data_IF_667631037844
#
_entry.id   IF_667631037844
#
_cell.length_a   1.000
_cell.length_b   1.000
_cell.length_c   1.000
_cell.angle_alpha   90.00
_cell.angle_beta   90.00
_cell.angle_gamma   90.00
#
_symmetry.space_group_name_H-M   'P 1'
#
loop_
_entity.id
_entity.type
_entity.pdbx_description
1 polymer ?
#
# COMPACT_ATOMS: atom_id res chain seq x y z
N UNK A 1 -24.46 8.59 6.39
CA UNK A 1 -23.07 8.34 5.11
C UNK A 1 -23.82 6.97 4.51
N UNK A 2 -23.77 7.06 3.49
CA UNK A 2 -24.22 5.87 2.07
C UNK A 2 -22.69 5.47 1.19
N UNK A 3 -22.57 4.15 1.42
CA UNK A 3 -21.68 3.71 0.27
C UNK A 3 -22.24 3.25 -1.36
N UNK A 4 -22.05 3.71 -2.07
CA UNK A 4 -22.42 3.56 -3.48
C UNK A 4 -22.11 1.54 -3.82
N UNK A 5 -22.97 1.31 -4.56
CA UNK A 5 -22.75 -0.13 -5.01
C UNK A 5 -22.05 -0.12 -6.14
N UNK A 6 -21.15 0.63 -6.50
CA UNK A 6 -19.77 0.51 -7.40
C UNK A 6 -18.52 1.30 -6.79
N UNK A 7 -17.61 0.30 -7.00
CA UNK A 7 -15.75 0.89 -6.46
C UNK A 7 -16.03 2.00 -8.03
N UNK A 8 -14.64 2.59 -7.85
CA UNK A 8 -14.09 2.85 -9.21
C UNK A 8 -13.84 1.71 -10.07
N UNK A 9 -13.19 1.69 -11.16
CA UNK A 9 -12.37 1.14 -11.64
C UNK A 9 -11.09 0.72 -11.32
N UNK A 10 -10.50 1.38 -10.70
CA UNK A 10 -9.15 1.16 -10.15
C UNK A 10 -8.92 0.46 -9.06
N UNK A 11 -10.14 0.53 -8.22
CA UNK A 11 -10.58 -0.02 -7.17
C UNK A 11 -11.52 -1.59 -7.54
N UNK A 12 -12.13 -1.76 -8.18
CA UNK A 12 -12.00 -2.77 -9.22
C UNK A 12 -10.60 -4.13 -9.20
N UNK A 13 -10.08 -3.40 -10.25
CA UNK A 13 -8.50 -3.91 -10.44
C UNK A 13 -7.98 -4.66 -9.13
N UNK A 14 -7.94 -3.97 -8.04
CA UNK A 14 -6.70 -4.04 -6.85
C UNK A 14 -7.54 -5.12 -6.23
N UNK A 15 -9.41 -5.65 -6.62
CA UNK A 15 -10.12 -6.45 -6.18
C UNK A 15 -9.73 -7.73 -6.97
N UNK A 16 -9.36 -8.15 -8.61
CA UNK A 16 -9.57 -8.75 -9.06
C UNK A 16 -8.51 -10.16 -8.71
N UNK A 17 -7.42 -10.09 -7.82
CA UNK A 17 -6.93 -10.91 -7.95
C UNK A 17 -7.20 -12.47 -6.39
N UNK A 18 -8.07 -11.39 -5.68
CA UNK A 18 -8.49 -11.78 -4.42
C UNK A 18 -10.13 -12.14 -4.58
N UNK A 19 -11.00 -12.28 -6.06
CA UNK A 19 -12.01 -12.56 -5.67
C UNK A 19 -12.45 -14.19 -5.74
N UNK A 20 -11.11 -14.74 -6.37
CA UNK A 20 -11.54 -16.37 -6.54
C UNK A 20 -10.74 -16.99 -5.23
N UNK A 21 -10.46 -16.97 -4.09
CA UNK A 21 -9.77 -16.99 -2.62
C UNK A 21 -11.12 -16.66 -2.01
N UNK A 22 -11.72 -15.83 -1.93
CA UNK A 22 -13.36 -15.18 -1.27
C UNK A 22 -14.31 -15.96 -1.99
N UNK A 23 -13.94 -16.01 -3.19
CA UNK A 23 -15.54 -16.73 -3.80
C UNK A 23 -15.40 -18.50 -2.91
N UNK A 24 -14.33 -19.19 -3.15
CA UNK A 24 -13.82 -20.53 -2.49
C UNK A 24 -13.77 -20.67 -1.31
N UNK A 25 -14.36 -19.64 -0.39
CA UNK A 25 -14.58 -19.44 0.75
C UNK A 25 -15.70 -18.65 1.64
N UNK A 26 -16.75 -18.60 1.50
CA UNK A 26 -17.77 -18.59 1.87
C UNK A 26 -17.36 -18.12 3.67
N UNK A 27 -17.76 -16.54 3.48
CA UNK A 27 -17.66 -16.12 4.93
C UNK A 27 -15.95 -16.02 4.88
N UNK A 28 -15.35 -15.38 4.16
CA UNK A 28 -14.09 -15.03 4.34
C UNK A 28 -14.08 -14.02 4.67
N UNK A 29 -13.22 -13.02 5.99
CA UNK A 29 -12.85 -11.87 6.14
C UNK A 29 -11.57 -11.51 5.42
N UNK A 30 -11.66 -10.13 4.34
CA UNK A 30 -9.85 -10.01 4.04
C UNK A 30 -10.41 -8.35 4.83
N UNK A 31 -9.02 -7.97 5.21
CA UNK A 31 -8.48 -6.55 5.29
C UNK A 31 -8.33 -5.91 3.86
N UNK A 32 -9.10 -4.70 4.07
CA UNK A 32 -8.19 -3.80 2.51
C UNK A 32 -7.97 -2.30 3.36
N UNK A 33 -7.19 -1.25 2.86
CA UNK A 33 -7.04 -0.33 2.86
C UNK A 33 -7.65 0.53 1.74
N UNK A 34 -8.33 1.82 1.71
CA UNK A 34 -9.08 2.37 1.05
C UNK A 34 -9.57 3.84 1.33
N UNK A 35 -9.48 4.34 0.29
CA UNK A 35 -9.98 5.68 0.28
C UNK A 35 -11.53 5.71 -0.69
N UNK A 36 -12.44 6.49 -0.51
CA UNK A 36 -13.36 7.07 -1.02
C UNK A 36 -13.91 8.47 -1.22
N UNK A 37 -14.39 8.79 -2.10
CA UNK A 37 -14.60 10.31 -2.51
C UNK A 37 -15.97 10.59 -2.54
N UNK A 38 -16.74 11.57 -1.95
CA UNK A 38 -17.83 12.02 -2.31
C UNK A 38 -18.49 11.82 -3.93
N UNK A 39 -19.70 11.85 -3.37
CA UNK A 39 -20.42 11.81 -4.94
C UNK A 39 -21.65 12.25 -5.47
N UNK A 40 -22.52 12.47 -4.22
CA UNK A 40 -23.50 12.96 -4.30
C UNK A 40 -23.36 13.61 -2.50
N UNK A 41 -24.98 14.56 -2.44
CA UNK A 41 -25.55 15.06 -0.95
C UNK A 41 -26.48 15.25 -1.45
N UNK A 42 -27.67 14.97 -0.13
CA UNK A 42 -29.27 14.82 -0.27
C UNK A 42 -28.95 15.68 0.99
N UNK A 43 -29.60 17.18 0.83
CA UNK A 43 -30.12 18.36 1.52
C UNK A 43 -31.52 18.24 1.72
N UNK A 44 -32.30 17.87 2.85
CA UNK A 44 -33.63 18.24 2.88
C UNK A 44 -33.99 19.37 2.85
N UNK A 45 -35.43 19.68 1.94
CA UNK A 45 -35.94 20.95 2.23
C UNK A 45 -36.81 21.21 3.64
N UNK A 46 -36.76 22.38 3.90
CA UNK A 46 -37.14 22.62 5.53
C UNK A 46 -38.39 22.21 5.38
N UNK A 47 -38.57 21.82 6.95
CA UNK A 47 -39.76 21.06 7.04
C UNK A 47 -40.35 19.72 6.29
N UNK A 48 -39.08 18.64 5.77
CA UNK A 48 -39.14 17.29 5.59
C UNK A 48 -38.46 17.23 6.78
N UNK A 49 -39.05 15.41 7.06
CA UNK A 49 -38.67 14.60 8.11
C UNK A 49 -37.50 13.76 7.35
N UNK A 50 -36.86 14.41 6.26
CA UNK A 50 -35.24 13.63 5.91
C UNK A 50 -33.98 13.98 6.60
N UNK A 51 -33.64 13.01 6.77
CA UNK A 51 -31.98 13.42 7.47
C UNK A 51 -30.92 13.83 6.14
N UNK A 52 -30.38 14.31 6.27
CA UNK A 52 -28.95 14.95 5.63
C UNK A 52 -28.78 13.25 5.49
N UNK A 53 -27.91 13.33 3.99
CA UNK A 53 -27.14 12.29 3.92
C UNK A 53 -26.11 12.50 2.66
N UNK A 54 -25.07 11.72 2.60
CA UNK A 54 -23.31 11.90 1.84
C UNK A 54 -23.63 10.63 1.14
N UNK A 55 -23.64 10.09 -0.07
CA UNK A 55 -23.43 9.04 -0.74
C UNK A 55 -21.86 9.43 -1.06
N UNK A 56 -21.34 8.26 -0.80
CA UNK A 56 -19.52 8.16 -1.25
C UNK A 56 -18.99 6.99 -1.94
N UNK A 57 -18.55 6.65 -2.50
CA UNK A 57 -17.89 6.11 -3.56
C UNK A 57 -16.49 5.35 -3.24
N UNK A 58 -15.80 4.11 -2.76
CA UNK A 58 -14.04 3.94 -2.82
C UNK A 58 -13.88 4.09 -4.18
N UNK A 59 -12.91 5.09 -4.11
CA UNK A 59 -11.92 5.15 -5.22
C UNK A 59 -10.71 4.97 -5.67
N UNK A 60 -9.94 4.30 -4.08
CA UNK A 60 -8.74 3.40 -4.32
C UNK A 60 -8.97 2.18 -2.90
N UNK A 61 -8.43 0.85 -3.71
CA UNK A 61 -8.04 -0.16 -2.52
C UNK A 61 -6.96 -0.38 -2.69
N UNK A 62 -6.20 -1.14 -1.35
CA UNK A 62 -5.61 -1.70 -1.54
C UNK A 62 -5.44 -3.11 -0.48
N UNK A 63 -5.37 -4.55 -0.67
CA UNK A 63 -5.45 -5.82 -0.01
C UNK A 63 -3.77 -5.91 0.22
N UNK A 64 -3.52 -6.32 1.01
CA UNK A 64 -2.48 -7.18 2.01
C UNK A 64 -2.65 -8.42 1.19
N UNK A 65 -1.55 -9.06 1.31
CA UNK A 65 -1.72 -10.77 1.35
C UNK A 65 -1.68 -11.44 3.14
N UNK A 66 -2.28 -12.74 2.78
CA UNK A 66 -2.50 -13.12 3.70
C UNK A 66 -1.59 -13.04 4.97
N UNK A 67 -0.07 -12.89 4.91
CA UNK A 67 0.96 -13.45 5.51
C UNK A 67 1.01 -11.48 6.11
N UNK A 68 0.79 -10.73 5.06
CA UNK A 68 0.97 -9.31 5.50
C UNK A 68 -0.42 -8.62 6.64
N UNK A 69 -1.86 -9.36 6.08
CA UNK A 69 -2.87 -8.97 7.15
C UNK A 69 -2.52 -8.83 8.55
N UNK A 70 -1.74 -9.44 9.43
CA UNK A 70 -1.58 -9.17 10.83
C UNK A 70 -0.42 -8.33 10.99
N UNK A 71 0.28 -7.66 9.93
CA UNK A 71 1.36 -6.53 10.35
C UNK A 71 1.06 -5.27 10.23
N UNK A 72 -0.36 -5.43 9.24
CA UNK A 72 -0.79 -4.47 8.69
C UNK A 72 -2.05 -3.95 9.68
N UNK A 73 -2.94 -5.19 10.20
CA UNK A 73 -3.51 -4.42 11.41
C UNK A 73 -2.68 -4.16 12.97
N UNK A 74 -1.94 -4.56 12.81
CA UNK A 74 -0.56 -3.88 13.93
C UNK A 74 -0.40 -2.52 13.29
N UNK A 75 -0.01 -1.79 12.26
CA UNK A 75 0.60 -1.13 11.92
C UNK A 75 -0.79 -0.21 12.15
N UNK A 76 -1.98 -0.55 11.32
CA UNK A 76 -3.44 0.71 11.47
C UNK A 76 -3.34 1.15 13.13
N UNK A 77 -3.78 -0.36 13.89
CA UNK A 77 -3.37 -0.21 15.71
C UNK A 77 -2.80 0.68 16.06
N UNK A 78 -1.61 0.72 15.61
CA UNK A 78 -0.25 1.69 16.14
C UNK A 78 -0.74 3.16 15.60
N UNK A 79 -1.37 3.49 14.29
CA UNK A 79 -1.18 4.49 13.62
C UNK A 79 -2.79 5.14 14.51
N UNK A 80 -3.73 4.57 14.79
CA UNK A 80 -4.93 4.80 15.72
C UNK A 80 -4.43 5.16 16.70
N UNK A 81 -4.25 4.41 17.60
CA UNK A 81 -3.65 4.80 18.98
C UNK A 81 -2.65 5.89 18.74
N UNK A 82 -1.58 6.25 18.22
CA UNK A 82 -0.79 7.22 17.28
C UNK A 82 -1.82 8.94 17.44
N UNK A 83 -2.67 8.66 16.60
CA UNK A 83 -4.11 9.95 15.99
C UNK A 83 -4.72 9.83 17.34
N UNK A 84 -4.83 9.17 18.35
CA UNK A 84 -6.11 9.24 19.45
C UNK A 84 -5.39 9.67 20.23
N UNK A 85 -3.67 9.58 20.39
CA UNK A 85 -3.45 10.01 21.76
C UNK A 85 -2.43 11.69 21.23
N UNK A 86 -2.80 12.34 20.58
CA UNK A 86 -2.49 13.56 20.87
C UNK A 86 -3.35 14.55 19.89
N UNK A 87 -4.52 14.33 19.32
CA UNK A 87 -5.79 15.30 19.61
C UNK A 87 -6.88 14.88 18.79
N UNK A 88 -7.96 15.56 19.10
CA UNK A 88 -9.46 15.72 18.43
C UNK A 88 -9.19 16.16 16.74
N UNK A 89 -10.57 15.63 16.55
CA UNK A 89 -11.14 16.51 15.26
C UNK A 89 -10.92 18.08 15.31
N UNK A 90 -10.36 18.81 14.41
CA UNK A 90 -11.08 20.22 14.82
C UNK A 90 -12.03 20.37 14.93
N UNK A 91 -12.61 22.04 15.11
CA UNK A 91 -14.19 22.38 14.40
C UNK A 91 -14.88 22.13 13.39
N UNK A 92 -13.44 22.09 12.41
CA UNK A 92 -14.23 21.69 11.03
C UNK A 92 -14.17 20.48 11.05
N UNK A 93 -14.05 19.19 11.13
CA UNK A 93 -13.87 18.06 10.68
C UNK A 93 -12.88 17.42 10.31
N UNK A 94 -11.62 18.32 10.04
CA UNK A 94 -10.51 17.47 9.41
C UNK A 94 -9.36 17.16 10.84
N UNK A 95 -8.87 16.16 9.67
CA UNK A 95 -7.84 15.48 10.45
C UNK A 95 -6.59 16.27 10.57
N UNK A 96 -6.07 16.80 11.29
CA UNK A 96 -4.76 17.43 11.67
C UNK A 96 -4.07 15.99 12.39
N UNK A 97 -2.88 15.99 11.59
CA UNK A 97 -1.94 15.09 11.87
C UNK A 97 -1.02 15.97 12.81
N UNK A 98 -0.45 15.49 13.80
CA UNK A 98 0.55 16.35 14.43
C UNK A 98 1.76 16.80 13.44
N UNK A 99 2.42 17.53 12.85
CA UNK A 99 3.42 17.40 12.39
C UNK A 99 4.98 16.33 12.47
N UNK A 100 4.97 15.98 13.98
CA UNK A 100 5.60 15.41 14.73
C UNK A 100 5.09 13.45 13.85
N UNK A 101 4.06 13.44 14.02
CA UNK A 101 3.60 11.95 13.35
C UNK A 101 3.60 12.01 12.09
N UNK A 102 3.74 12.92 11.45
CA UNK A 102 3.91 12.68 9.72
C UNK A 102 5.47 12.47 9.30
N UNK A 103 6.72 13.23 10.54
CA UNK A 103 7.77 13.33 10.35
C UNK A 103 7.85 11.58 10.65
N UNK A 104 7.63 11.12 11.61
CA UNK A 104 7.56 9.80 12.25
C UNK A 104 7.30 8.56 11.08
N UNK A 105 6.43 8.76 10.56
CA UNK A 105 5.67 8.04 9.43
C UNK A 105 7.12 8.19 8.21
N UNK A 106 7.03 9.22 8.12
CA UNK A 106 7.79 9.34 6.80
C UNK A 106 9.24 8.79 7.12
N UNK A 107 9.94 9.20 8.71
CA UNK A 107 11.31 8.47 8.57
C UNK A 107 10.91 6.80 8.55
N UNK A 108 9.60 5.87 9.33
CA UNK A 108 9.18 4.62 8.73
C UNK A 108 9.34 4.27 7.39
N UNK A 109 8.80 5.27 6.41
CA UNK A 109 8.46 4.67 5.24
C UNK A 109 10.26 5.26 5.10
N UNK A 110 10.96 5.59 5.07
CA UNK A 110 12.61 5.47 4.50
C UNK A 110 13.28 4.41 4.96
N UNK A 111 12.90 3.78 6.50
CA UNK A 111 13.58 3.07 7.33
C UNK A 111 13.17 2.07 5.87
N UNK A 112 12.22 1.36 5.78
CA UNK A 112 11.59 -0.16 4.97
C UNK A 112 11.85 0.34 3.57
N UNK A 113 12.27 1.26 3.25
CA UNK A 113 12.75 1.35 1.51
C UNK A 113 14.11 1.03 1.97
N UNK A 114 15.44 1.61 3.10
CA UNK A 114 16.13 1.36 2.96
C UNK A 114 16.76 -0.33 3.05
N UNK A 115 15.67 -1.10 3.89
CA UNK A 115 15.93 -2.46 4.31
C UNK A 115 15.47 -3.24 3.35
N UNK A 116 14.57 -2.73 2.61
CA UNK A 116 14.34 -3.18 0.73
C UNK A 116 15.50 -3.26 -0.14
N UNK A 117 15.98 -1.58 -0.36
CA UNK A 117 17.19 -1.39 -0.79
C UNK A 117 18.15 -3.20 -0.33
N UNK A 118 18.53 -2.44 1.09
CA UNK A 118 19.27 -3.51 1.46
C UNK A 118 19.42 -5.21 1.42
N UNK A 119 17.61 -5.75 1.61
CA UNK A 119 17.68 -7.22 0.96
C UNK A 119 17.69 -7.27 -0.36
N UNK A 120 17.65 -6.39 -1.21
CA UNK A 120 17.86 -6.82 -2.99
C UNK A 120 19.41 -6.41 -2.98
N UNK A 121 19.97 -5.84 -2.70
CA UNK A 121 21.17 -5.56 -2.83
C UNK A 121 21.83 -6.85 -2.02
N UNK A 122 21.93 -7.30 -0.96
CA UNK A 122 22.62 -8.45 -0.59
C UNK A 122 21.71 -9.90 -1.17
N UNK A 123 20.53 -9.73 -1.92
CA UNK A 123 20.20 -11.21 -2.65
C UNK A 123 21.31 -11.02 -3.96
N UNK A 124 21.84 -9.38 -4.86
CA UNK A 124 22.29 -9.61 -6.04
C UNK A 124 24.53 -9.65 -5.24
N UNK A 125 24.18 -9.68 -4.44
CA UNK A 125 26.18 -9.99 -4.11
C UNK A 125 25.56 -11.37 -3.96
N UNK A 126 25.27 -11.88 -3.06
CA UNK A 126 25.12 -13.47 -3.05
C UNK A 126 25.28 -14.16 -4.47
N UNK A 127 24.46 -13.52 -5.33
CA UNK A 127 24.41 -13.93 -6.57
C UNK A 127 25.52 -13.82 -7.02
N UNK A 128 26.34 -12.56 -6.80
CA UNK A 128 28.02 -12.32 -7.97
C UNK A 128 28.49 -13.35 -7.17
N UNK A 129 28.41 -13.72 -6.08
CA UNK A 129 29.39 -14.42 -5.06
C UNK A 129 29.53 -15.73 -5.38
N UNK A 130 28.19 -16.18 -5.93
CA UNK A 130 27.68 -17.74 -6.72
C UNK A 130 28.45 -17.96 -8.03
N UNK A 131 28.03 -16.94 -8.83
CA UNK A 131 29.11 -16.79 -9.94
C UNK A 131 30.54 -17.11 -9.72
N UNK A 132 31.42 -15.98 -8.68
CA UNK A 132 32.61 -16.08 -8.77
C UNK A 132 33.21 -17.30 -8.34
N UNK A 133 32.86 -18.11 -7.39
CA UNK A 133 33.30 -19.33 -6.88
C UNK A 133 32.46 -20.27 -7.37
N UNK A 134 31.90 -20.05 -8.64
CA UNK A 134 31.03 -21.05 -9.20
C UNK A 134 32.10 -22.27 -10.48
N UNK A 135 31.74 -22.72 -11.44
CA UNK A 135 32.34 -23.25 -12.45
C UNK A 135 32.91 -22.42 -13.42
N UNK A 136 33.77 -22.44 -14.33
CA UNK A 136 34.58 -21.65 -14.86
C UNK A 136 33.58 -21.75 -16.59
N UNK A 137 33.31 -19.87 -16.17
CA UNK A 137 32.54 -19.79 -17.06
C UNK A 137 32.80 -19.18 -18.17
N UNK A 138 32.52 -19.47 -20.10
CA UNK A 138 32.86 -19.26 -21.30
C UNK A 138 32.68 -17.32 -21.34
N UNK A 139 33.29 -16.61 -21.67
CA UNK A 139 33.40 -15.46 -22.22
C UNK A 139 31.48 -14.74 -22.62
N UNK A 140 31.14 -15.85 -23.65
CA UNK A 140 29.42 -15.73 -23.37
C UNK A 140 28.77 -15.93 -21.80
N UNK A 141 28.92 -16.78 -21.34
CA UNK A 141 28.13 -17.01 -20.05
C UNK A 141 28.58 -15.63 -18.80
N UNK A 142 29.78 -15.51 -19.18
CA UNK A 142 29.83 -14.02 -18.20
C UNK A 142 29.63 -13.16 -18.24
N UNK A 143 28.91 -12.63 -19.92
CA UNK A 143 28.04 -11.49 -20.47
C UNK A 143 27.14 -11.85 -19.79
N UNK A 144 26.16 -12.93 -20.03
CA UNK A 144 24.74 -13.24 -19.60
C UNK A 144 24.96 -13.19 -18.02
N UNK A 145 25.61 -13.63 -17.15
CA UNK A 145 25.71 -13.06 -15.58
C UNK A 145 25.24 -11.82 -15.49
N UNK A 146 26.45 -11.34 -16.41
CA UNK A 146 26.74 -10.13 -15.66
C UNK A 146 25.53 -8.62 -16.55
N UNK A 147 25.18 -9.47 -17.45
CA UNK A 147 23.63 -8.62 -17.94
C UNK A 147 22.49 -9.10 -16.94
N UNK A 148 22.05 -10.12 -16.31
CA UNK A 148 21.24 -10.39 -15.50
C UNK A 148 21.93 -9.63 -14.16
N UNK A 149 22.79 -9.02 -13.52
CA UNK A 149 22.89 -8.51 -12.36
C UNK A 149 22.68 -7.30 -12.74
N UNK A 150 23.33 -6.94 -13.58
CA UNK A 150 23.09 -5.29 -13.94
C UNK A 150 21.18 -4.51 -14.01
N UNK A 151 20.08 -5.85 -14.39
CA UNK A 151 19.10 -5.99 -14.52
C UNK A 151 18.26 -6.33 -13.95
N UNK A 152 18.97 -6.95 -12.73
CA UNK A 152 18.27 -6.87 -11.59
C UNK A 152 18.49 -5.74 -10.28
N UNK A 153 20.34 -5.38 -10.32
CA UNK A 153 19.96 -4.23 -9.50
C UNK A 153 19.30 -3.29 -10.25
N UNK A 154 18.85 -2.99 -11.69
CA UNK A 154 18.24 -1.35 -12.13
C UNK A 154 17.00 -1.83 -11.89
N UNK A 155 16.53 -3.33 -11.71
CA UNK A 155 15.15 -2.98 -10.97
C UNK A 155 14.82 -2.75 -9.70
N UNK A 156 15.66 -3.16 -8.78
CA UNK A 156 15.90 -3.05 -7.30
C UNK A 156 15.57 -1.56 -7.16
N UNK A 157 16.63 -0.87 -7.89
CA UNK A 157 16.63 1.06 -8.62
C UNK A 157 15.45 1.45 -8.62
N UNK A 158 14.74 0.80 -9.56
CA UNK A 158 14.03 1.50 -10.71
C UNK A 158 12.27 0.92 -9.90
N UNK A 159 12.07 0.04 -8.92
CA UNK A 159 10.93 -0.18 -7.48
C UNK A 159 10.86 0.65 -6.55
N UNK A 160 12.19 1.50 -6.03
CA UNK A 160 12.47 2.32 -5.37
C UNK A 160 11.99 4.05 -5.53
N UNK A 161 12.09 4.03 -7.17
CA UNK A 161 11.88 5.06 -7.73
C UNK A 161 10.22 5.53 -7.75
N UNK A 162 9.78 3.85 -8.53
CA UNK A 162 8.25 4.97 -8.62
C UNK A 162 7.27 4.52 -7.25
N UNK A 163 8.01 4.22 -6.18
CA UNK A 163 7.33 4.86 -4.79
C UNK A 163 7.67 6.51 -4.49
N UNK A 164 8.09 7.04 -4.89
CA UNK A 164 8.80 8.66 -4.71
C UNK A 164 7.88 8.93 -5.43
N UNK A 165 7.33 9.08 -6.97
CA UNK A 165 6.65 9.49 -8.00
C UNK A 165 5.10 9.96 -7.54
N UNK A 166 4.60 8.73 -6.63
CA UNK A 166 3.16 8.97 -6.95
C UNK A 166 2.81 9.62 -5.26
N UNK A 167 4.22 10.03 -4.21
CA UNK A 167 3.58 11.21 -3.12
C UNK A 167 3.46 12.66 -3.49
#
# INVERSE_FOLDING_TARGET
>A
MKFDAKVSASAQEALEPHVRPVYDQPGARRLFLGEFAHIERTEPAPGTEKEASVKVRITHLELPTKEQEDAVREALRFLHLQRTAHGTFDDDGQLELSDSTLRLTGGMLAFIETARLRAGLEHWREYARRILHGPDLTVTEVRHEMQALADGLTAVLNTARDHDSDA
#
